data_IF_795321406043
#
_entry.id   IF_795321406043
#
_cell.length_a   1.000
_cell.length_b   1.000
_cell.length_c   1.000
_cell.angle_alpha   90.00
_cell.angle_beta   90.00
_cell.angle_gamma   90.00
#
_symmetry.space_group_name_H-M   'P 1'
#
loop_
_entity.id
_entity.type
_entity.pdbx_description
1 polymer ?
#
# COMPACT_ATOMS: atom_id res chain seq x y z
N UNK A 1 -22.55 -9.15 -13.34
CA UNK A 1 -22.53 -10.80 -13.14
C UNK A 1 -22.19 -11.10 -11.69
N UNK A 2 -23.31 -11.34 -10.71
CA UNK A 2 -23.45 -12.21 -9.61
C UNK A 2 -22.56 -12.32 -8.29
N UNK A 3 -22.72 -11.53 -7.62
CA UNK A 3 -22.11 -11.52 -6.26
C UNK A 3 -22.40 -12.58 -5.61
N UNK A 4 -23.33 -13.54 -6.06
CA UNK A 4 -23.70 -14.93 -5.16
C UNK A 4 -22.38 -16.18 -5.26
N UNK A 5 -21.34 -15.85 -6.31
CA UNK A 5 -20.25 -16.68 -6.02
C UNK A 5 -18.98 -16.95 -4.99
N UNK A 6 -19.52 -16.05 -3.53
CA UNK A 6 -18.55 -16.02 -2.86
C UNK A 6 -19.12 -16.94 -1.13
N UNK A 7 -20.13 -17.86 -1.71
CA UNK A 7 -20.79 -18.36 -0.22
C UNK A 7 -20.27 -19.99 -0.48
N UNK A 8 -20.12 -20.42 -1.84
CA UNK A 8 -19.68 -21.47 -2.07
C UNK A 8 -17.98 -21.70 -2.07
N UNK A 9 -17.89 -20.64 -2.63
CA UNK A 9 -16.23 -20.34 -2.83
C UNK A 9 -15.09 -20.85 -1.33
N UNK A 10 -15.91 -20.60 -0.34
CA UNK A 10 -15.26 -20.68 1.43
C UNK A 10 -15.29 -22.00 1.73
N UNK A 11 -16.38 -22.66 1.11
CA UNK A 11 -16.19 -24.34 1.45
C UNK A 11 -15.32 -24.77 0.09
N UNK A 12 -14.05 -24.43 -0.08
CA UNK A 12 -12.85 -25.19 -0.80
C UNK A 12 -13.27 -26.63 0.68
N UNK A 13 -13.33 -27.37 0.05
CA UNK A 13 -13.36 -28.71 0.61
C UNK A 13 -11.98 -29.43 1.15
N UNK A 14 -10.62 -28.80 1.30
CA UNK A 14 -9.85 -29.41 1.23
C UNK A 14 -9.39 -28.15 2.41
N UNK A 15 -9.84 -27.22 2.84
CA UNK A 15 -9.38 -26.33 3.99
C UNK A 15 -10.57 -26.13 5.27
N UNK A 16 -11.47 -26.91 5.09
CA UNK A 16 -12.03 -27.76 6.04
C UNK A 16 -11.43 -29.00 6.13
N UNK A 17 -11.08 -29.17 7.35
CA UNK A 17 -10.90 -30.46 8.04
C UNK A 17 -11.95 -31.35 8.76
N UNK A 18 -12.54 -31.94 8.29
CA UNK A 18 -13.50 -32.71 9.28
C UNK A 18 -12.96 -33.92 10.15
N UNK A 19 -11.48 -33.95 9.44
CA UNK A 19 -10.98 -35.39 10.15
C UNK A 19 -10.31 -34.89 12.06
N UNK A 20 -10.01 -33.83 11.80
CA UNK A 20 -9.15 -33.31 13.16
C UNK A 20 -10.01 -33.37 14.87
N UNK A 21 -10.89 -34.20 14.70
CA UNK A 21 -11.62 -34.75 16.15
C UNK A 21 -11.59 -36.43 15.72
N UNK A 22 -10.55 -37.07 16.48
CA UNK A 22 -10.53 -38.50 16.48
C UNK A 22 -11.84 -38.80 16.99
N UNK A 23 -11.96 -40.14 16.15
CA UNK A 23 -13.14 -41.13 16.49
C UNK A 23 -12.90 -41.43 17.63
N UNK A 24 -13.26 -41.42 19.04
CA UNK A 24 -13.91 -42.03 20.30
C UNK A 24 -14.82 -42.40 20.56
N UNK A 25 -15.65 -43.34 19.57
CA UNK A 25 -16.19 -44.31 19.87
C UNK A 25 -17.43 -44.49 21.69
N UNK A 26 -18.66 -43.96 21.60
CA UNK A 26 -19.41 -44.66 22.15
C UNK A 26 -20.94 -43.96 22.16
N UNK A 27 -21.70 -45.12 22.12
CA UNK A 27 -23.30 -45.24 21.27
C UNK A 27 -24.34 -43.99 21.79
N UNK A 28 -25.09 -43.62 21.25
CA UNK A 28 -26.42 -42.97 21.73
C UNK A 28 -27.27 -41.59 21.67
N UNK A 29 -25.81 -40.81 21.73
CA UNK A 29 -26.06 -39.57 21.70
C UNK A 29 -25.69 -38.56 20.14
N UNK A 30 -24.68 -39.39 19.66
CA UNK A 30 -24.25 -38.61 18.33
C UNK A 30 -25.22 -38.88 17.30
N UNK A 31 -26.39 -39.43 17.03
CA UNK A 31 -27.14 -39.63 16.17
C UNK A 31 -27.92 -37.89 16.06
N UNK A 32 -28.41 -37.38 17.27
CA UNK A 32 -29.21 -36.43 17.53
C UNK A 32 -28.22 -35.44 17.10
N UNK A 33 -26.80 -35.37 17.63
CA UNK A 33 -26.17 -34.28 17.22
C UNK A 33 -25.63 -33.81 16.01
N UNK A 34 -25.51 -35.23 15.21
CA UNK A 34 -25.43 -35.17 13.78
C UNK A 34 -26.53 -34.63 12.69
N UNK A 35 -27.57 -35.18 13.38
CA UNK A 35 -28.66 -34.91 12.15
C UNK A 35 -29.13 -33.48 12.31
N UNK A 36 -28.98 -32.89 13.53
CA UNK A 36 -29.18 -31.24 13.49
C UNK A 36 -27.83 -30.66 13.02
N UNK A 37 -26.25 -30.90 12.92
CA UNK A 37 -25.63 -30.33 12.08
C UNK A 37 -25.97 -30.76 10.67
N UNK A 38 -26.20 -31.62 10.36
CA UNK A 38 -26.73 -32.54 8.96
C UNK A 38 -28.01 -31.00 8.47
N UNK A 39 -28.99 -31.11 9.52
CA UNK A 39 -30.08 -29.80 8.94
C UNK A 39 -29.48 -28.92 8.96
N UNK A 40 -28.54 -28.30 9.64
CA UNK A 40 -28.16 -26.75 9.62
C UNK A 40 -27.49 -26.68 8.28
N UNK A 41 -26.59 -27.29 8.02
CA UNK A 41 -26.23 -27.60 6.91
C UNK A 41 -27.24 -27.81 5.27
N UNK A 42 -27.88 -28.19 5.46
CA UNK A 42 -28.72 -28.61 4.81
C UNK A 42 -29.57 -27.02 4.41
N UNK A 43 -29.66 -26.41 5.47
CA UNK A 43 -30.81 -25.11 5.69
C UNK A 43 -29.67 -23.84 4.92
N UNK A 44 -28.65 -23.82 5.09
CA UNK A 44 -27.62 -23.35 4.71
C UNK A 44 -27.58 -23.24 3.04
N UNK A 45 -27.53 -24.74 2.58
CA UNK A 45 -27.07 -24.76 1.19
C UNK A 45 -28.98 -24.18 0.98
N UNK A 46 -30.01 -24.39 1.26
CA UNK A 46 -31.12 -24.25 0.55
C UNK A 46 -30.96 -22.32 0.87
N UNK A 47 -30.37 -21.35 1.20
CA UNK A 47 -30.25 -20.11 1.67
C UNK A 47 -31.54 -20.05 2.54
N UNK A 48 -31.73 -20.61 3.42
CA UNK A 48 -32.92 -20.71 4.36
C UNK A 48 -32.62 -20.12 5.73
N UNK A 49 -31.77 -18.87 5.50
CA UNK A 49 -30.80 -18.35 6.59
C UNK A 49 -31.61 -18.03 8.23
N UNK A 50 -32.96 -17.24 8.00
CA UNK A 50 -33.38 -17.54 9.05
C UNK A 50 -33.87 -18.48 9.67
N UNK A 51 -34.42 -19.84 8.62
CA UNK A 51 -34.18 -20.88 10.02
C UNK A 51 -32.88 -21.45 10.67
N UNK A 52 -32.36 -21.39 9.80
CA UNK A 52 -30.71 -21.66 10.09
C UNK A 52 -30.10 -21.19 11.18
N UNK A 53 -30.22 -19.43 11.71
CA UNK A 53 -30.24 -18.41 12.66
C UNK A 53 -31.48 -19.01 13.88
N UNK A 54 -32.46 -19.85 13.54
CA UNK A 54 -33.36 -20.16 14.70
C UNK A 54 -32.79 -21.21 15.22
N UNK A 55 -32.42 -22.26 14.28
CA UNK A 55 -31.82 -23.70 14.58
C UNK A 55 -30.80 -23.46 15.39
N UNK A 56 -30.12 -22.68 15.12
CA UNK A 56 -28.86 -22.29 15.33
C UNK A 56 -28.82 -22.02 16.90
N UNK A 57 -29.68 -20.94 17.55
CA UNK A 57 -30.34 -20.52 18.80
C UNK A 57 -30.67 -21.36 19.33
N UNK A 58 -31.38 -22.05 19.02
CA UNK A 58 -32.37 -23.73 20.28
C UNK A 58 -31.01 -24.69 20.28
N UNK A 59 -29.71 -24.55 19.25
CA UNK A 59 -28.82 -25.14 19.30
C UNK A 59 -28.06 -24.62 21.04
N UNK A 60 -27.50 -23.55 20.77
CA UNK A 60 -26.97 -23.22 21.60
C UNK A 60 -27.65 -22.91 23.14
N UNK A 61 -28.83 -22.85 22.92
CA UNK A 61 -29.41 -22.34 24.39
C UNK A 61 -29.74 -23.89 24.73
N UNK A 62 -30.10 -25.07 24.50
CA UNK A 62 -29.44 -26.46 24.80
C UNK A 62 -28.62 -26.37 26.30
N UNK A 63 -27.18 -25.81 26.11
CA UNK A 63 -26.14 -25.99 26.59
C UNK A 63 -25.81 -26.65 25.97
N UNK A 64 -26.23 -27.55 25.31
CA UNK A 64 -24.85 -29.11 25.31
C UNK A 64 -24.08 -29.26 23.90
N UNK A 65 -24.49 -27.72 22.93
CA UNK A 65 -23.65 -26.80 21.80
C UNK A 65 -22.63 -26.15 22.70
N UNK A 66 -21.14 -26.16 22.47
CA UNK A 66 -20.10 -25.21 22.24
C UNK A 66 -20.50 -23.96 21.74
N UNK A 67 -21.01 -22.83 21.79
CA UNK A 67 -20.82 -21.42 20.92
C UNK A 67 -19.92 -21.26 19.87
N UNK A 68 -18.21 -21.48 20.61
CA UNK A 68 -17.24 -21.43 19.69
C UNK A 68 -16.58 -22.56 18.75
N UNK A 69 -17.60 -23.37 18.47
CA UNK A 69 -17.63 -24.46 17.53
C UNK A 69 -18.63 -24.01 16.10
N UNK A 70 -19.24 -22.98 16.48
CA UNK A 70 -19.95 -23.10 15.34
C UNK A 70 -19.74 -21.36 14.85
N UNK A 71 -18.94 -20.80 15.75
CA UNK A 71 -19.14 -19.01 15.56
C UNK A 71 -18.61 -18.67 14.37
N UNK A 72 -18.37 -19.43 13.12
CA UNK A 72 -18.08 -18.81 11.99
C UNK A 72 -19.50 -18.91 11.33
N UNK A 73 -19.89 -19.59 11.32
CA UNK A 73 -21.43 -19.60 10.60
C UNK A 73 -22.66 -18.62 11.48
N UNK A 74 -22.39 -19.09 12.52
CA UNK A 74 -22.96 -18.14 13.67
C UNK A 74 -22.64 -16.49 13.47
N UNK A 75 -21.61 -16.36 13.48
CA UNK A 75 -21.04 -14.69 12.62
C UNK A 75 -21.31 -14.28 11.50
N UNK A 76 -21.51 -14.92 10.75
CA UNK A 76 -22.08 -14.75 9.36
C UNK A 76 -23.72 -14.79 8.98
N UNK A 77 -24.45 -15.48 10.07
CA UNK A 77 -25.76 -14.93 9.87
C UNK A 77 -26.30 -14.35 10.87
N UNK A 78 -25.54 -14.64 12.08
CA UNK A 78 -25.63 -13.02 12.47
C UNK A 78 -25.35 -11.85 11.91
N UNK A 79 -24.70 -11.64 11.01
CA UNK A 79 -23.97 -10.40 10.34
C UNK A 79 -25.07 -9.77 9.53
N UNK A 80 -26.12 -11.13 8.59
CA UNK A 80 -26.67 -11.04 7.37
C UNK A 80 -28.21 -10.55 8.07
N UNK A 81 -28.62 -11.41 9.57
CA UNK A 81 -29.89 -11.38 9.78
C UNK A 81 -30.40 -10.61 10.80
N UNK A 82 -29.30 -10.33 11.95
CA UNK A 82 -29.21 -9.28 12.87
C UNK A 82 -27.78 -8.51 13.27
N UNK A 83 -27.21 -8.21 12.56
CA UNK A 83 -26.22 -7.36 12.57
C UNK A 83 -25.49 -6.40 13.85
N UNK A 84 -26.43 -6.10 14.60
CA UNK A 84 -26.40 -5.26 15.34
C UNK A 84 -26.11 -6.18 16.83
N UNK A 85 -26.40 -7.36 16.70
CA UNK A 85 -25.92 -8.36 17.65
C UNK A 85 -24.49 -9.34 17.74
N UNK A 86 -23.98 -8.96 16.66
CA UNK A 86 -22.83 -9.88 16.12
C UNK A 86 -22.05 -9.50 16.91
N UNK A 87 -21.69 -8.29 17.86
CA UNK A 87 -20.52 -8.41 18.94
C UNK A 87 -20.98 -9.27 20.07
N UNK A 88 -21.90 -9.41 20.79
CA UNK A 88 -22.69 -9.85 21.54
C UNK A 88 -22.32 -11.63 21.18
N UNK A 89 -22.89 -12.11 20.07
CA UNK A 89 -22.27 -13.56 19.61
C UNK A 89 -21.04 -13.74 19.63
N UNK A 90 -19.92 -12.63 19.07
CA UNK A 90 -18.31 -12.94 19.10
C UNK A 90 -18.04 -12.54 20.16
N UNK A 91 -18.16 -12.18 21.65
CA UNK A 91 -18.00 -11.99 22.86
C UNK A 91 -18.27 -13.73 23.36
N UNK A 92 -19.69 -13.85 23.53
CA UNK A 92 -19.79 -14.64 24.25
C UNK A 92 -19.14 -15.84 23.50
N UNK A 93 -18.53 -16.40 21.83
CA UNK A 93 -18.09 -17.35 21.34
C UNK A 93 -16.40 -17.03 21.66
N UNK A 94 -15.89 -16.04 22.06
CA UNK A 94 -14.68 -15.69 22.62
C UNK A 94 -14.52 -15.95 23.96
N UNK A 95 -15.64 -15.54 25.07
CA UNK A 95 -15.46 -16.50 26.56
C UNK A 95 -15.67 -17.74 26.50
N UNK A 96 -16.49 -18.45 25.55
CA UNK A 96 -16.15 -19.98 25.61
C UNK A 96 -14.97 -20.59 24.45
N UNK A 97 -13.97 -19.97 24.17
CA UNK A 97 -13.16 -20.29 23.22
C UNK A 97 -12.14 -21.33 23.88
N UNK A 98 -11.65 -22.26 23.35
CA UNK A 98 -10.34 -22.34 23.81
C UNK A 98 -9.28 -22.55 22.87
N UNK A 99 -7.96 -22.75 23.28
CA UNK A 99 -6.76 -22.13 22.76
C UNK A 99 -6.22 -22.32 21.34
N UNK A 100 -6.96 -22.91 20.70
CA UNK A 100 -6.74 -22.84 18.87
C UNK A 100 -8.14 -21.81 18.23
N UNK A 101 -9.09 -21.85 18.94
CA UNK A 101 -10.18 -20.84 18.14
C UNK A 101 -10.13 -19.39 19.17
N UNK A 102 -9.54 -19.27 20.37
CA UNK A 102 -9.52 -18.23 21.17
C UNK A 102 -8.93 -16.68 20.59
N UNK A 103 -7.75 -16.52 19.71
CA UNK A 103 -7.34 -15.37 19.10
C UNK A 103 -8.03 -15.79 18.05
N UNK A 104 -8.47 -16.78 16.77
CA UNK A 104 -9.38 -16.17 15.76
C UNK A 104 -10.55 -14.69 16.27
N UNK A 105 -11.35 -15.80 17.35
CA UNK A 105 -12.54 -15.04 18.12
C UNK A 105 -12.27 -13.93 18.72
N UNK A 106 -11.48 -13.77 19.32
CA UNK A 106 -11.06 -12.53 20.14
C UNK A 106 -10.97 -11.46 18.67
N UNK A 107 -10.01 -11.70 17.96
CA UNK A 107 -9.82 -10.72 16.83
C UNK A 107 -10.90 -10.14 16.02
N UNK A 108 -11.90 -11.32 16.18
CA UNK A 108 -12.74 -10.88 15.09
C UNK A 108 -13.89 -9.96 15.72
N UNK A 109 -14.04 -10.49 17.33
CA UNK A 109 -14.63 -9.43 18.45
C UNK A 109 -14.21 -7.67 18.27
N UNK A 110 -12.59 -7.83 18.58
CA UNK A 110 -12.24 -6.50 18.44
C UNK A 110 -12.77 -6.05 16.98
N UNK A 111 -12.63 -6.55 16.11
CA UNK A 111 -12.62 -5.68 15.14
C UNK A 111 -14.23 -5.46 14.62
N UNK A 112 -14.84 -6.13 15.33
CA UNK A 112 -16.63 -6.09 15.09
C UNK A 112 -16.51 -4.65 16.08
N UNK A 113 -16.12 -4.48 17.78
CA UNK A 113 -16.26 -3.46 18.41
C UNK A 113 -15.56 -2.55 17.50
N UNK A 114 -14.29 -2.13 16.66
CA UNK A 114 -14.12 -1.04 16.18
C UNK A 114 -15.16 -0.37 15.06
N UNK A 115 -15.64 -1.19 14.38
CA UNK A 115 -16.51 -1.17 13.04
C UNK A 115 -17.61 -0.41 13.99
N UNK A 116 -18.23 -1.15 15.09
CA UNK A 116 -19.19 -0.45 15.63
C UNK A 116 -18.82 1.04 16.35
N UNK A 117 -18.03 1.36 16.40
CA UNK A 117 -17.83 2.91 17.20
C UNK A 117 -17.51 2.78 18.31
N UNK A 118 -17.47 1.16 19.08
CA UNK A 118 -17.29 0.90 20.22
C UNK A 118 -15.60 0.77 20.50
N UNK A 119 -14.66 1.79 20.05
CA UNK A 119 -13.15 1.62 20.61
C UNK A 119 -12.94 2.21 21.77
N UNK A 120 -13.06 2.43 22.29
CA UNK A 120 -13.34 2.59 24.23
C UNK A 120 -13.27 1.08 24.78
N UNK A 121 -14.32 0.47 24.30
CA UNK A 121 -14.53 -1.24 24.81
C UNK A 121 -13.57 -2.18 23.95
N UNK A 122 -13.28 -2.04 22.69
CA UNK A 122 -11.88 -2.61 21.92
C UNK A 122 -10.69 -2.31 22.62
N UNK A 123 -10.48 -0.97 23.04
CA UNK A 123 -9.18 -0.75 23.61
C UNK A 123 -8.73 -1.43 25.26
N UNK A 124 -10.21 -0.91 25.95
CA UNK A 124 -9.87 -1.49 27.44
C UNK A 124 -9.64 -3.39 27.15
N UNK A 125 -10.35 -3.62 26.68
CA UNK A 125 -10.33 -5.41 26.09
C UNK A 125 -8.75 -5.84 25.38
N UNK A 126 -8.29 -5.24 24.70
CA UNK A 126 -6.95 -5.16 24.10
C UNK A 126 -6.19 -4.66 25.46
N UNK A 127 -6.26 -3.51 26.23
CA UNK A 127 -5.29 -3.40 27.39
C UNK A 127 -4.48 -4.57 28.06
N UNK A 128 -6.13 -5.08 28.78
CA UNK A 128 -6.27 -6.18 29.76
C UNK A 128 -5.55 -7.53 28.78
N UNK A 129 -5.58 -7.81 27.72
CA UNK A 129 -4.77 -8.78 27.25
C UNK A 129 -3.42 -8.79 26.96
N UNK A 130 -3.34 -7.61 26.25
CA UNK A 130 -2.21 -8.13 25.24
C UNK A 130 -0.78 -8.12 25.79
N UNK A 131 -0.15 -8.33 27.07
CA UNK A 131 0.57 -8.81 27.74
C UNK A 131 0.70 -10.22 27.85
N UNK A 132 -0.69 -10.77 28.07
CA UNK A 132 -0.82 -12.53 27.93
C UNK A 132 -0.36 -13.39 26.83
N UNK A 133 0.23 -14.46 27.22
CA UNK A 133 0.09 -15.71 25.84
C UNK A 133 -1.23 -15.89 25.72
N UNK A 134 -1.79 -16.49 25.08
CA UNK A 134 -1.29 -15.90 23.96
C UNK A 134 -1.08 -14.81 22.58
N UNK A 135 -1.53 -14.06 23.59
CA UNK A 135 -2.08 -12.63 22.79
C UNK A 135 -0.73 -11.74 22.56
N UNK A 136 -0.14 -11.71 23.14
CA UNK A 136 1.41 -10.68 23.28
C UNK A 136 2.15 -11.11 22.08
N UNK A 137 2.10 -12.21 21.57
CA UNK A 137 3.05 -12.77 20.60
C UNK A 137 2.31 -12.74 19.61
N UNK A 138 0.87 -12.04 19.09
CA UNK A 138 0.27 -12.20 17.70
C UNK A 138 0.08 -11.00 17.44
N UNK A 139 0.47 -10.65 16.17
CA UNK A 139 0.83 -9.17 15.45
C UNK A 139 -0.58 -8.09 15.50
N UNK A 140 -1.78 -9.23 15.25
CA UNK A 140 -3.00 -8.58 14.41
C UNK A 140 -3.57 -7.73 16.25
N UNK A 141 -3.44 -8.19 17.44
CA UNK A 141 -3.78 -7.97 18.40
C UNK A 141 -2.56 -7.00 19.06
N UNK A 142 -1.23 -6.74 19.22
CA UNK A 142 -0.74 -5.77 18.98
C UNK A 142 -0.47 -4.40 17.87
N UNK A 143 -1.05 -4.61 16.88
CA UNK A 143 -1.59 -3.74 15.99
C UNK A 143 -2.65 -3.09 16.42
N UNK A 144 -3.81 -3.92 16.58
CA UNK A 144 -4.71 -3.16 17.13
C UNK A 144 -4.60 -2.36 17.94
N UNK A 145 -4.35 -2.54 18.96
CA UNK A 145 -3.71 -1.80 20.09
C UNK A 145 -3.33 -0.44 20.03
N UNK A 146 -2.01 -0.98 19.36
CA UNK A 146 -0.62 0.29 18.92
C UNK A 146 -1.70 1.03 18.16
N UNK A 147 -2.30 1.15 17.02
CA UNK A 147 -2.85 1.84 16.16
C UNK A 147 -4.24 3.09 16.69
N UNK A 148 -4.94 2.06 17.47
CA UNK A 148 -5.93 3.01 18.05
C UNK A 148 -5.46 3.90 19.25
N UNK A 149 -4.26 3.46 19.60
CA UNK A 149 -3.64 4.39 20.57
C UNK A 149 -2.76 5.64 19.92
N UNK A 150 -2.41 5.19 18.63
CA UNK A 150 -1.90 6.23 17.69
C UNK A 150 -2.79 7.56 17.37
N UNK A 151 -3.96 6.31 16.77
CA UNK A 151 -5.04 7.43 16.20
C UNK A 151 -6.00 8.54 17.59
N UNK A 152 -5.70 8.15 18.62
CA UNK A 152 -6.47 8.92 19.85
C UNK A 152 -4.94 10.14 20.10
N UNK A 153 -4.01 9.50 19.95
CA UNK A 153 -2.86 10.18 20.48
C UNK A 153 -3.18 11.56 19.01
N UNK A 154 -2.88 11.36 17.73
CA UNK A 154 -3.64 12.04 16.35
C UNK A 154 -4.63 12.76 16.79
N UNK A 155 -5.51 12.27 17.34
CA UNK A 155 -6.74 13.17 17.61
C UNK A 155 -6.74 14.11 19.03
N UNK A 156 -6.09 13.84 19.34
CA UNK A 156 -5.65 14.68 21.07
C UNK A 156 -5.12 16.20 20.79
N UNK A 157 -5.83 16.80 21.01
CA UNK A 157 -5.00 18.68 20.89
C UNK A 157 -4.19 18.65 21.86
N UNK A 158 -3.57 18.06 22.25
CA UNK A 158 -2.36 18.38 23.92
C UNK A 158 -1.56 17.00 23.01
N UNK A 159 -0.96 16.92 21.59
CA UNK A 159 -0.08 16.31 20.64
C UNK A 159 1.22 16.46 21.67
N UNK A 160 1.45 17.07 22.38
CA UNK A 160 3.00 17.36 22.53
C UNK A 160 3.21 16.86 24.47
N UNK A 161 1.95 16.18 25.16
CA UNK A 161 2.39 15.59 26.14
C UNK A 161 3.18 14.46 26.00
N UNK A 162 4.80 14.35 26.44
CA UNK A 162 5.93 14.01 26.27
C UNK A 162 5.26 12.23 27.16
N UNK A 163 4.55 12.47 28.02
CA UNK A 163 4.18 11.51 28.39
C UNK A 163 3.03 10.44 28.12
N UNK A 164 1.47 11.01 26.98
CA UNK A 164 0.94 10.41 25.93
C UNK A 164 1.67 9.48 24.96
N UNK A 165 2.67 10.34 24.59
CA UNK A 165 3.78 10.12 23.29
C UNK A 165 4.52 8.91 23.57
N UNK A 166 4.97 8.54 24.80
CA UNK A 166 5.88 8.15 24.93
C UNK A 166 4.84 6.23 25.25
N UNK A 167 3.97 6.59 25.59
CA UNK A 167 2.79 5.54 25.78
C UNK A 167 2.65 4.87 24.89
N UNK A 168 2.59 6.00 23.63
CA UNK A 168 2.26 5.32 22.16
C UNK A 168 3.41 4.60 21.40
N UNK A 169 4.56 5.24 21.60
CA UNK A 169 5.23 4.99 21.59
C UNK A 169 6.06 3.61 22.02
N UNK A 170 5.71 2.96 23.13
CA UNK A 170 6.26 1.75 23.47
C UNK A 170 5.15 0.85 23.02
N UNK A 171 3.99 1.29 22.78
CA UNK A 171 2.90 -0.23 21.97
C UNK A 171 3.12 -0.17 20.55
N UNK A 172 3.64 0.83 19.77
CA UNK A 172 4.28 0.71 18.59
C UNK A 172 5.35 0.34 18.18
N UNK A 173 6.55 0.43 19.40
CA UNK A 173 7.24 -0.14 19.12
C UNK A 173 7.11 -2.07 19.19
N UNK A 174 6.64 -2.21 20.49
CA UNK A 174 5.82 -3.64 20.73
C UNK A 174 5.42 -4.28 19.49
N UNK A 175 4.21 -3.71 18.95
CA UNK A 175 4.03 -4.31 17.70
C UNK A 175 4.81 -4.22 16.20
N UNK A 176 5.68 -3.47 15.95
CA UNK A 176 7.07 -3.43 15.18
C UNK A 176 7.77 -4.52 15.64
N UNK A 177 7.84 -4.82 16.88
CA UNK A 177 9.03 -6.04 17.06
C UNK A 177 8.46 -7.11 17.18
N UNK A 178 7.22 -7.38 16.89
CA UNK A 178 6.39 -8.57 16.38
C UNK A 178 6.24 -8.68 14.91
N UNK A 179 6.08 -7.98 13.77
CA UNK A 179 5.51 -7.46 12.77
C UNK A 179 6.52 -6.24 11.94
N UNK A 180 7.38 -6.65 11.73
CA UNK A 180 8.76 -5.50 11.14
C UNK A 180 8.19 -5.08 9.97
N UNK A 181 7.28 -6.03 9.37
CA UNK A 181 7.19 -6.02 8.07
C UNK A 181 5.80 -5.15 7.80
N UNK A 182 4.96 -4.55 8.75
CA UNK A 182 3.34 -3.86 8.77
C UNK A 182 3.79 -2.19 8.55
N UNK A 183 3.57 -1.99 7.21
CA UNK A 183 3.92 -0.40 7.15
C UNK A 183 3.06 0.68 7.49
N UNK A 184 1.85 0.14 8.29
CA UNK A 184 1.27 1.34 8.88
C UNK A 184 2.02 0.94 10.22
N UNK A 185 2.26 0.35 10.83
CA UNK A 185 2.96 0.38 12.02
C UNK A 185 4.40 0.65 11.63
N UNK A 186 4.71 0.68 11.24
CA UNK A 186 6.52 1.22 10.38
C UNK A 186 6.00 3.04 10.65
N UNK A 187 4.98 3.24 9.74
CA UNK A 187 5.13 4.71 9.34
C UNK A 187 4.96 5.06 10.64
N UNK A 188 3.82 4.77 11.33
CA UNK A 188 3.24 5.64 12.73
C UNK A 188 4.36 5.52 13.96
N UNK A 189 5.17 4.27 13.80
CA UNK A 189 6.43 4.28 14.39
C UNK A 189 7.55 4.98 14.78
N UNK A 190 7.68 5.43 13.06
CA UNK A 190 8.69 6.59 12.90
C UNK A 190 8.31 8.04 13.01
N UNK A 191 6.80 8.25 13.09
CA UNK A 191 6.52 9.51 12.87
C UNK A 191 6.81 9.58 14.67
N UNK A 192 6.26 8.90 15.85
CA UNK A 192 6.40 9.38 16.98
C UNK A 192 7.90 8.93 17.15
N UNK A 193 8.84 8.09 17.13
CA UNK A 193 10.00 8.36 17.25
C UNK A 193 10.66 10.37 16.80
N UNK A 194 10.23 10.33 15.88
CA UNK A 194 11.02 11.70 15.49
C UNK A 194 10.22 12.78 16.06
N UNK A 195 8.75 12.53 16.47
CA UNK A 195 7.90 13.66 17.72
C UNK A 195 8.70 13.47 19.01
N UNK A 196 9.58 12.32 19.88
CA UNK A 196 10.35 12.24 20.52
C UNK A 196 11.52 12.84 20.63
N UNK A 197 12.13 13.01 19.18
CA UNK A 197 13.19 13.32 18.69
C UNK A 197 14.39 11.88 19.07
N UNK A 198 14.07 10.54 18.76
CA UNK A 198 14.49 9.43 18.77
C UNK A 198 15.18 9.27 18.06
N UNK A 199 16.58 8.56 17.46
CA UNK A 199 16.76 8.46 16.37
C UNK A 199 16.21 7.58 15.57
N UNK A 200 16.19 7.64 14.26
CA UNK A 200 15.22 6.30 13.44
C UNK A 200 16.22 5.92 12.56
N UNK A 201 17.50 6.03 12.55
CA UNK A 201 18.54 5.50 11.52
C UNK A 201 18.51 4.30 11.82
N UNK A 202 18.71 3.35 12.94
CA UNK A 202 18.82 2.30 12.86
C UNK A 202 17.70 1.42 12.49
N UNK A 203 16.02 2.26 12.96
CA UNK A 203 15.35 1.42 12.49
C UNK A 203 14.64 1.19 10.88
N UNK A 204 15.17 2.74 9.96
CA UNK A 204 15.51 2.87 8.60
C UNK A 204 16.14 1.78 8.10
N UNK A 205 17.39 1.60 8.42
CA UNK A 205 18.52 0.88 7.80
C UNK A 205 18.23 -0.60 8.17
N UNK A 206 17.51 -1.02 9.26
CA UNK A 206 17.26 -2.86 9.51
C UNK A 206 16.11 -2.40 8.51
N UNK A 207 15.06 -1.39 8.38
CA UNK A 207 13.41 -2.13 7.42
C UNK A 207 14.33 -2.14 6.10
N UNK A 208 15.31 -1.23 5.53
CA UNK A 208 15.81 -1.07 3.79
C UNK A 208 16.25 -2.37 3.98
N UNK A 209 17.42 -2.90 4.65
CA UNK A 209 17.69 -4.64 4.15
C UNK A 209 17.00 -5.80 4.08
N UNK A 210 15.30 -5.10 4.42
CA UNK A 210 14.44 -6.35 4.49
C UNK A 210 13.51 -6.09 3.17
N UNK A 211 13.31 -4.48 2.75
CA UNK A 211 12.54 -4.22 1.84
C UNK A 211 12.85 -3.78 0.39
N UNK A 212 14.28 -4.31 0.33
CA UNK A 212 15.00 -4.11 -1.33
C UNK A 212 13.85 -4.02 -2.51
N UNK A 213 12.65 -4.92 -2.40
CA UNK A 213 11.60 -5.19 -3.87
C UNK A 213 10.25 -4.57 -3.36
N UNK A 214 9.77 -3.93 -2.28
CA UNK A 214 8.55 -3.26 -1.58
C UNK A 214 8.82 -1.66 -1.73
N UNK A 215 8.12 -1.03 -3.08
CA UNK A 215 8.73 0.16 -3.07
C UNK A 215 7.69 0.98 -2.34
N UNK A 216 6.35 0.30 -2.12
CA UNK A 216 5.72 1.32 -1.03
C UNK A 216 6.22 1.17 0.20
N UNK A 217 7.46 0.42 0.88
CA UNK A 217 7.59 0.38 2.34
C UNK A 217 9.35 1.41 2.15
N UNK A 218 9.64 1.35 1.23
CA UNK A 218 10.66 2.04 0.62
C UNK A 218 10.71 3.61 0.58
N UNK A 219 9.02 3.87 0.33
CA UNK A 219 8.40 5.33 0.21
C UNK A 219 7.94 5.60 1.43
N UNK A 220 7.90 5.27 2.58
CA UNK A 220 7.26 5.17 3.77
C UNK A 220 9.11 6.06 4.64
N UNK A 221 10.28 5.35 4.00
CA UNK A 221 11.59 5.28 4.86
C UNK A 221 11.89 6.82 3.84
N UNK A 222 11.58 7.17 3.20
CA UNK A 222 12.37 8.29 2.35
C UNK A 222 12.18 9.68 3.23
N UNK A 223 10.93 9.99 4.31
CA UNK A 223 10.57 10.81 4.75
C UNK A 223 11.80 10.88 6.01
N UNK A 224 12.47 9.95 6.27
CA UNK A 224 13.42 9.78 7.65
C UNK A 224 14.44 9.59 7.15
N UNK A 225 14.95 9.53 6.40
CA UNK A 225 16.38 9.45 5.12
C UNK A 225 16.77 10.97 4.94
N UNK A 226 18.10 11.17 5.93
CA UNK A 226 18.08 12.72 5.32
C UNK A 226 20.38 12.20 4.56
N UNK A 227 20.43 11.18 4.15
CA UNK A 227 21.23 10.90 3.29
C UNK A 227 21.38 10.95 2.05
N UNK A 228 21.42 12.08 1.55
CA UNK A 228 20.84 12.13 0.05
C UNK A 228 21.55 11.22 -1.21
N UNK A 229 22.81 10.43 -0.71
CA UNK A 229 23.23 9.45 -1.31
C UNK A 229 22.42 8.29 -1.52
N UNK A 230 21.62 7.94 -0.23
CA UNK A 230 21.13 6.60 0.26
C UNK A 230 19.82 7.01 -0.51
N UNK A 231 19.42 8.60 -0.39
CA UNK A 231 17.59 9.18 -0.63
C UNK A 231 17.79 8.67 -2.34
N UNK A 232 18.55 9.31 -2.83
CA UNK A 232 18.80 9.04 -4.14
C UNK A 232 18.78 7.93 -4.21
N UNK A 233 19.58 6.88 -4.57
CA UNK A 233 19.49 5.24 -4.95
C UNK A 233 18.14 4.66 -4.20
N UNK A 234 17.77 5.13 -3.62
CA UNK A 234 16.18 4.43 -3.19
C UNK A 234 15.13 5.13 -3.93
N UNK A 235 15.31 6.40 -4.68
CA UNK A 235 13.94 6.57 -5.43
C UNK A 235 14.51 6.55 -6.83
N UNK A 236 15.47 6.14 -7.03
CA UNK A 236 15.82 5.72 -8.59
C UNK A 236 15.56 4.26 -8.48
N UNK A 237 15.46 2.85 -7.36
CA UNK A 237 15.04 1.86 -7.29
C UNK A 237 13.78 1.72 -6.65
N UNK A 238 12.55 3.11 -6.90
CA UNK A 238 11.13 2.90 -6.20
C UNK A 238 10.22 3.22 -7.90
N UNK A 239 11.54 4.35 -8.51
CA UNK A 239 11.01 4.78 -9.61
C UNK A 239 11.19 3.38 -10.98
N UNK A 240 12.22 2.43 -11.12
CA UNK A 240 12.42 1.03 -11.73
C UNK A 240 11.18 -0.14 -10.96
N UNK A 241 11.13 0.01 -9.95
CA UNK A 241 10.57 -1.29 -9.65
C UNK A 241 8.78 -0.90 -9.45
N UNK A 242 8.32 0.39 -9.50
CA UNK A 242 7.00 0.79 -9.86
C UNK A 242 6.92 1.97 -10.31
N UNK A 243 6.86 2.22 -11.46
CA UNK A 243 7.05 3.51 -12.86
C UNK A 243 5.53 3.93 -11.93
N UNK A 244 4.14 3.20 -11.98
CA UNK A 244 3.35 3.99 -12.07
C UNK A 244 2.84 4.55 -10.54
N UNK A 245 4.16 4.02 -9.47
CA UNK A 245 4.22 5.21 -8.10
C UNK A 245 3.92 6.77 -8.74
N UNK A 246 3.36 7.21 -7.78
CA UNK A 246 3.32 8.49 -7.86
C UNK A 246 4.61 9.52 -8.04
N UNK A 247 4.61 10.62 -8.83
CA UNK A 247 5.58 10.89 -9.69
C UNK A 247 6.04 11.67 -8.38
N UNK A 248 4.94 12.78 -7.36
CA UNK A 248 5.19 13.45 -6.03
C UNK A 248 5.98 12.61 -5.27
N UNK A 249 6.18 11.30 -4.78
CA UNK A 249 6.80 10.61 -4.35
C UNK A 249 7.92 9.94 -4.20
N UNK A 250 8.58 10.11 -5.65
CA UNK A 250 9.67 9.93 -5.92
C UNK A 250 10.57 9.79 -6.88
N UNK A 251 9.98 10.06 -8.13
CA UNK A 251 10.64 10.63 -8.98
C UNK A 251 10.49 12.33 -9.04
N UNK A 252 9.83 13.15 -8.82
CA UNK A 252 9.93 14.32 -8.94
C UNK A 252 10.88 14.88 -7.94
N UNK A 253 11.13 14.43 -6.67
CA UNK A 253 12.25 14.78 -5.64
C UNK A 253 13.79 14.16 -5.55
N UNK A 254 13.55 13.30 -6.66
CA UNK A 254 14.76 12.49 -7.66
C UNK A 254 15.32 13.88 -8.86
N UNK A 255 14.41 14.03 -9.36
CA UNK A 255 14.60 15.24 -10.60
C UNK A 255 15.53 16.02 -9.62
N UNK A 256 14.84 16.76 -8.19
CA UNK A 256 15.27 18.01 -7.46
C UNK A 256 16.79 17.51 -6.74
N UNK A 257 16.72 15.87 -6.55
CA UNK A 257 17.99 15.53 -6.02
C UNK A 257 19.02 15.72 -6.95
N UNK A 258 18.61 15.25 -8.45
CA UNK A 258 19.79 15.55 -9.31
C UNK A 258 20.18 16.53 -10.05
N UNK A 259 18.97 17.44 -9.74
CA UNK A 259 19.60 19.44 -10.11
C UNK A 259 20.01 19.75 -9.00
N UNK A 260 19.95 20.15 -7.85
CA UNK A 260 20.65 20.50 -6.97
C UNK A 260 22.25 20.27 -6.68
N UNK A 261 22.80 19.00 -7.35
CA UNK A 261 23.87 18.99 -7.19
C UNK A 261 24.65 18.90 -8.52
N UNK A 262 24.13 19.73 -9.06
CA UNK A 262 24.76 19.57 -10.47
C UNK A 262 24.39 21.01 -11.18
N UNK A 263 25.41 21.88 -10.79
CA UNK A 263 25.10 23.24 -11.80
C UNK A 263 25.88 23.06 -13.07
N UNK A 264 25.72 22.12 -13.68
CA UNK A 264 26.49 21.67 -14.69
C UNK A 264 26.38 20.05 -14.80
N UNK A 265 24.67 19.55 -15.38
CA UNK A 265 24.03 18.56 -15.12
C UNK A 265 24.52 17.84 -15.95
N UNK A 266 25.43 16.38 -15.60
CA UNK A 266 26.45 15.74 -16.43
C UNK A 266 25.30 14.63 -17.52
N UNK A 267 25.96 14.88 -18.19
CA UNK A 267 24.94 13.65 -19.42
C UNK A 267 24.28 12.50 -19.01
N UNK A 268 24.73 12.05 -17.86
CA UNK A 268 24.63 10.20 -17.47
C UNK A 268 23.37 11.09 -16.10
N UNK A 269 23.22 12.26 -15.84
CA UNK A 269 22.10 12.40 -14.82
C UNK A 269 20.71 12.45 -15.66
N UNK A 270 21.10 13.06 -17.03
CA UNK A 270 20.05 13.63 -17.66
C UNK A 270 19.21 12.16 -18.44
N UNK A 271 20.43 11.40 -18.87
CA UNK A 271 19.89 10.40 -18.95
C UNK A 271 18.97 9.39 -18.13
N UNK A 272 19.45 9.26 -16.77
CA UNK A 272 18.75 8.12 -16.09
C UNK A 272 17.55 9.44 -15.74
N UNK A 273 17.42 10.41 -15.60
CA UNK A 273 15.97 10.77 -15.69
C UNK A 273 15.34 10.95 -16.89
N UNK A 274 15.30 10.95 -17.82
CA UNK A 274 14.88 10.62 -19.25
C UNK A 274 14.50 9.20 -19.22
N UNK A 275 15.32 7.90 -18.59
CA UNK A 275 15.27 6.84 -18.73
C UNK A 275 14.20 6.64 -18.20
N UNK A 276 13.92 7.19 -16.81
CA UNK A 276 12.60 6.77 -15.81
C UNK A 276 11.90 7.19 -16.45
N UNK A 277 11.78 8.47 -16.71
CA UNK A 277 9.98 9.24 -17.25
C UNK A 277 9.83 8.40 -18.80
N UNK A 278 10.74 7.74 -19.69
CA UNK A 278 10.23 6.42 -20.35
C UNK A 278 9.98 5.43 -19.95
N UNK A 279 10.15 4.78 -18.91
CA UNK A 279 9.79 4.02 -18.17
C UNK A 279 7.87 3.92 -17.94
N UNK A 280 7.94 5.29 -17.62
CA UNK A 280 6.73 5.46 -17.23
C UNK A 280 5.46 5.08 -18.17
N UNK A 281 5.90 5.84 -19.78
CA UNK A 281 5.49 5.77 -20.81
C UNK A 281 5.07 4.35 -21.49
N UNK A 282 6.56 3.29 -21.11
CA UNK A 282 6.40 1.93 -21.58
C UNK A 282 4.93 1.46 -20.81
N UNK A 283 5.11 1.97 -20.12
CA UNK A 283 4.01 1.15 -18.35
C UNK A 283 2.17 1.51 -18.75
N UNK A 284 2.83 2.02 -19.84
CA UNK A 284 1.11 3.62 -20.35
C UNK A 284 0.61 4.42 -19.97
N UNK A 285 1.77 5.41 -18.38
CA UNK A 285 1.48 6.04 -17.76
C UNK A 285 1.70 7.43 -18.15
N UNK A 286 0.77 7.76 -19.15
CA UNK A 286 0.64 9.35 -19.93
C UNK A 286 -0.43 10.78 -19.21
N UNK A 287 -0.37 10.35 -17.64
CA UNK A 287 -0.93 11.75 -17.32
C UNK A 287 -0.24 12.93 -17.72
N UNK A 288 -0.73 13.97 -17.19
CA UNK A 288 -0.21 15.26 -17.48
C UNK A 288 0.86 15.79 -17.24
N UNK A 289 1.63 15.24 -15.80
CA UNK A 289 2.95 15.41 -15.07
C UNK A 289 4.06 14.76 -16.11
N UNK A 290 3.72 13.30 -15.97
CA UNK A 290 4.81 12.89 -17.12
C UNK A 290 5.14 13.30 -18.18
N UNK A 291 3.70 13.91 -19.20
CA UNK A 291 3.82 14.20 -20.73
C UNK A 291 4.63 15.52 -21.00
N UNK A 292 4.00 16.48 -19.73
CA UNK A 292 4.82 18.08 -19.43
C UNK A 292 5.95 18.02 -19.19
N UNK A 293 6.53 16.96 -17.66
CA UNK A 293 8.10 16.96 -17.66
C UNK A 293 8.78 16.31 -19.38
N UNK A 294 8.68 15.17 -19.23
CA UNK A 294 9.01 14.66 -20.59
C UNK A 294 8.98 16.02 -22.02
N UNK A 295 8.29 16.81 -22.46
CA UNK A 295 8.64 18.22 -22.97
C UNK A 295 9.05 18.73 -22.72
N UNK A 296 9.53 19.07 -21.83
CA UNK A 296 10.24 20.01 -20.68
C UNK A 296 11.66 19.47 -21.29
N UNK A 297 11.99 18.64 -20.58
CA UNK A 297 13.22 18.03 -20.99
C UNK A 297 13.40 17.81 -22.39
N UNK A 298 13.06 17.63 -23.35
CA UNK A 298 13.19 17.82 -24.57
C UNK A 298 13.33 19.51 -25.11
N UNK A 299 12.62 19.90 -24.71
CA UNK A 299 12.84 21.10 -25.13
C UNK A 299 13.91 22.04 -24.56
N UNK A 300 14.40 21.63 -22.90
CA UNK A 300 15.98 21.92 -22.71
C UNK A 300 17.05 21.17 -23.31
N UNK A 301 16.97 19.87 -23.87
CA UNK A 301 17.88 19.79 -25.07
C UNK A 301 18.08 19.90 -26.03
N UNK A 302 16.81 20.74 -26.60
CA UNK A 302 16.64 21.58 -28.12
C UNK A 302 18.16 22.69 -27.52
N UNK A 303 18.15 23.41 -26.83
CA UNK A 303 19.24 24.44 -26.10
C UNK A 303 20.35 23.72 -25.88
N UNK A 304 21.00 22.67 -25.91
CA UNK A 304 22.33 22.57 -25.69
C UNK A 304 22.81 22.06 -26.91
N UNK A 305 24.07 22.45 -26.98
CA UNK A 305 25.23 22.31 -28.13
C UNK A 305 25.86 20.87 -27.68
N UNK A 306 25.50 20.19 -27.22
CA UNK A 306 25.92 18.75 -26.67
C UNK A 306 25.49 17.84 -27.33
N UNK A 307 26.14 16.15 -27.73
CA UNK A 307 25.46 15.20 -28.34
C UNK A 307 24.26 14.54 -27.70
N UNK A 308 24.05 14.90 -26.76
CA UNK A 308 23.31 14.24 -25.53
C UNK A 308 21.91 14.30 -25.77
N UNK A 309 21.09 15.39 -27.02
CA UNK A 309 20.02 15.40 -27.56
C UNK A 309 19.99 13.67 -28.50
N UNK A 310 21.18 13.74 -29.33
CA UNK A 310 21.72 12.25 -30.19
C UNK A 310 21.17 11.10 -29.58
N UNK A 311 22.39 11.04 -28.48
CA UNK A 311 21.94 9.71 -27.87
C UNK A 311 20.28 9.80 -26.68
N UNK A 312 19.73 11.07 -26.76
CA UNK A 312 18.76 10.86 -26.06
C UNK A 312 17.57 10.23 -27.07
N UNK A 313 17.64 10.61 -28.16
CA UNK A 313 16.96 10.19 -29.16
C UNK A 313 16.78 8.90 -29.52
N UNK A 314 17.85 8.28 -29.56
CA UNK A 314 18.82 7.26 -29.82
C UNK A 314 18.26 6.03 -28.69
N UNK A 315 17.88 6.39 -27.23
CA UNK A 315 17.55 5.80 -26.61
C UNK A 315 15.93 5.00 -26.38
N UNK A 316 15.21 6.72 -26.80
CA UNK A 316 13.81 6.58 -27.35
C UNK A 316 13.38 5.78 -28.43
N UNK A 317 14.14 5.44 -29.22
CA UNK A 317 13.87 4.81 -30.76
C UNK A 317 14.45 3.39 -30.18
N UNK A 318 15.73 3.12 -29.40
CA UNK A 318 16.12 1.55 -29.28
C UNK A 318 14.78 1.17 -28.06
N UNK A 319 13.67 2.05 -27.24
CA UNK A 319 12.53 1.47 -26.60
C UNK A 319 11.45 1.65 -27.32
N UNK A 320 10.88 1.78 -28.77
CA UNK A 320 10.06 1.77 -29.21
C UNK A 320 8.80 2.72 -28.53
N UNK A 321 9.43 3.76 -28.03
CA UNK A 321 8.27 5.25 -27.84
C UNK A 321 7.80 6.04 -28.73
N UNK A 322 8.02 5.46 -29.81
CA UNK A 322 6.73 5.78 -30.84
C UNK A 322 5.64 5.19 -30.90
N UNK A 323 5.68 4.05 -31.04
CA UNK A 323 4.60 3.06 -30.78
C UNK A 323 4.00 3.05 -29.38
N UNK A 324 4.63 3.84 -28.43
CA UNK A 324 3.48 3.92 -26.96
C UNK A 324 2.78 4.82 -27.46
N UNK A 325 3.61 5.97 -27.75
CA UNK A 325 2.92 7.15 -28.29
C UNK A 325 2.07 6.77 -29.44
N UNK A 326 2.32 6.48 -30.36
CA UNK A 326 0.93 6.16 -31.48
C UNK A 326 0.24 5.19 -30.55
N UNK A 327 0.35 4.48 -29.62
CA UNK A 327 -1.00 3.83 -29.05
C UNK A 327 -1.71 4.92 -28.32
N UNK A 328 -0.91 5.99 -27.10
CA UNK A 328 -1.20 6.30 -26.18
C UNK A 328 -2.59 7.70 -26.83
N UNK A 329 -1.94 7.78 -28.40
CA UNK A 329 -2.78 9.12 -29.03
C UNK A 329 -3.75 8.49 -29.62
N UNK A 330 -3.83 7.23 -29.87
CA UNK A 330 -4.92 6.54 -30.40
C UNK A 330 -6.07 6.27 -29.15
N UNK A 331 -5.75 6.59 -28.05
CA UNK A 331 -6.88 6.35 -26.72
C UNK A 331 -7.33 7.69 -26.43
N UNK A 332 -6.61 8.95 -26.83
CA UNK A 332 -7.51 10.40 -26.66
C UNK A 332 -8.73 10.54 -27.31
N UNK A 333 -9.37 10.79 -26.52
CA UNK A 333 -10.97 11.08 -26.95
C UNK A 333 -10.92 12.34 -27.98
N UNK A 334 -9.91 13.08 -28.13
CA UNK A 334 -10.19 14.30 -29.11
C UNK A 334 -8.99 14.75 -29.45
N UNK A 335 -8.73 15.42 -30.51
CA UNK A 335 -7.53 15.48 -31.18
C UNK A 335 -7.21 17.51 -30.57
N UNK A 336 -8.09 17.89 -30.13
CA UNK A 336 -8.07 18.86 -29.41
C UNK A 336 -7.79 19.11 -27.74
N UNK A 337 -7.51 17.87 -27.39
CA UNK A 337 -7.19 17.36 -26.02
C UNK A 337 -5.97 17.77 -25.67
N UNK A 338 -5.68 18.87 -24.96
CA UNK A 338 -4.02 18.87 -24.29
C UNK A 338 -3.09 17.95 -24.17
N UNK A 339 -3.64 16.68 -23.80
CA UNK A 339 -2.80 15.55 -23.70
C UNK A 339 -2.40 15.34 -25.30
N UNK A 340 -3.13 15.06 -26.13
CA UNK A 340 -2.79 14.71 -27.56
C UNK A 340 -2.33 15.59 -28.13
N UNK A 341 -2.35 17.10 -28.31
CA UNK A 341 -1.33 17.98 -28.28
C UNK A 341 0.19 18.10 -27.74
N UNK A 342 0.18 17.77 -26.68
CA UNK A 342 1.14 17.97 -26.08
C UNK A 342 2.10 16.00 -26.16
N UNK A 343 0.97 14.96 -26.84
CA UNK A 343 1.72 13.63 -27.24
C UNK A 343 2.15 14.23 -28.73
N UNK A 344 1.86 14.71 -29.30
CA UNK A 344 1.87 14.98 -30.81
C UNK A 344 3.62 16.27 -30.58
N UNK A 345 3.68 17.42 -29.85
CA UNK A 345 4.36 17.88 -29.95
C UNK A 345 6.11 16.71 -29.13
N UNK A 346 5.88 16.04 -28.13
CA UNK A 346 6.83 14.79 -27.97
C UNK A 346 7.60 14.17 -29.65
N UNK A 347 6.44 13.65 -30.16
CA UNK A 347 6.28 13.12 -31.28
C UNK A 347 7.66 13.88 -32.06
N UNK A 348 7.26 14.81 -32.27
CA UNK A 348 8.09 15.67 -33.26
C UNK A 348 9.21 15.51 -32.75
N UNK A 349 9.68 15.79 -31.62
CA UNK A 349 10.57 16.14 -31.12
C UNK A 349 11.33 14.86 -31.18
N UNK A 350 11.04 13.83 -31.55
CA UNK A 350 11.55 12.75 -31.53
C UNK A 350 11.74 12.02 -32.94
N UNK A 351 11.04 13.03 -33.72
CA UNK A 351 11.96 12.26 -35.13
C UNK A 351 13.08 13.06 -35.45
N UNK A 352 14.24 12.00 -36.25
CA UNK A 352 15.45 12.00 -36.72
C UNK A 352 15.66 13.83 -37.30
N UNK A 353 16.11 14.64 -36.66
CA UNK A 353 16.62 15.67 -37.30
C UNK A 353 17.22 15.19 -39.01
N UNK A 354 16.51 15.63 -40.06
CA UNK A 354 17.21 15.36 -41.55
C UNK A 354 18.51 16.47 -41.26
N UNK A 355 19.79 15.70 -40.70
CA UNK A 355 20.71 16.29 -40.98
C UNK A 355 20.38 17.23 -42.67
N UNK A 356 20.89 18.46 -42.57
CA UNK A 356 20.90 19.68 -43.92
C UNK A 356 22.03 19.21 -44.35
N UNK A 357 22.39 18.41 -44.86
CA UNK A 357 23.83 18.26 -45.53
C UNK A 357 23.98 19.62 -46.80
N UNK A 358 24.19 20.39 -45.89
CA UNK A 358 24.69 22.09 -46.46
C UNK A 358 25.94 22.50 -46.17
N UNK A 359 26.92 21.91 -47.62
CA UNK A 359 28.26 22.38 -48.06
C UNK A 359 28.44 24.13 -47.16
N UNK A 360 29.61 23.81 -46.48
CA UNK A 360 30.46 25.09 -46.61
C UNK A 360 31.36 25.79 -45.27
N UNK A 361 31.96 26.47 -45.16
CA UNK A 361 32.14 26.71 -43.56
C UNK A 361 31.91 28.25 -43.64
N UNK A 362 31.57 28.59 -42.70
CA UNK A 362 31.04 30.11 -42.12
C UNK A 362 31.63 30.60 -40.90
N UNK A 363 32.92 30.90 -40.75
CA UNK A 363 33.70 31.44 -39.92
C UNK A 363 32.85 32.71 -39.23
N UNK A 364 32.97 32.74 -38.19
CA UNK A 364 32.74 33.98 -37.29
C UNK A 364 31.49 34.41 -36.45
N UNK A 365 31.46 33.95 -35.15
CA UNK A 365 31.55 35.34 -33.80
C UNK A 365 31.72 34.49 -32.59
N UNK A 366 32.35 34.82 -32.15
CA UNK A 366 32.59 34.27 -30.32
C UNK A 366 31.59 35.68 -29.98
N UNK A 367 30.56 34.94 -29.22
CA UNK A 367 29.46 34.97 -28.00
C UNK A 367 30.03 35.85 -27.45
N UNK A 368 30.37 36.90 -26.63
CA UNK A 368 30.65 37.10 -24.78
C UNK A 368 29.57 36.50 -24.37
N UNK A 369 30.06 35.79 -23.39
CA UNK A 369 29.01 35.02 -22.17
C UNK A 369 28.92 36.18 -21.47
N UNK A 370 26.89 36.01 -21.31
CA UNK A 370 25.97 36.59 -20.59
C UNK A 370 26.33 35.79 -19.72
N UNK A 371 25.88 36.20 -17.95
CA UNK A 371 26.31 35.18 -17.16
C UNK A 371 24.77 35.36 -16.51
N UNK A 372 23.97 34.97 -17.42
CA UNK A 372 22.23 35.10 -17.02
C UNK A 372 21.83 33.97 -17.49
N UNK A 373 21.97 32.29 -16.77
CA UNK A 373 21.66 31.33 -16.87
C UNK A 373 20.04 31.20 -16.69
N UNK A 374 19.50 30.95 -18.05
CA UNK A 374 17.70 30.50 -17.91
C UNK A 374 17.11 29.60 -17.44
N UNK A 375 17.79 28.44 -16.98
CA UNK A 375 17.51 27.42 -15.53
C UNK A 375 16.56 28.16 -14.59
N UNK A 376 16.73 29.23 -14.23
CA UNK A 376 16.48 30.35 -12.85
C UNK A 376 14.97 30.60 -13.28
N UNK A 377 14.18 30.48 -14.99
CA UNK A 377 12.90 31.03 -14.74
C UNK A 377 12.28 29.74 -15.07
N UNK A 378 12.09 28.58 -15.32
CA UNK A 378 11.22 27.80 -15.77
C UNK A 378 10.95 26.76 -14.72
N UNK A 379 11.66 27.00 -13.98
CA UNK A 379 11.24 25.47 -13.01
C UNK A 379 10.37 26.02 -11.61
N UNK A 380 10.10 27.52 -11.56
CA UNK A 380 9.59 28.21 -10.49
C UNK A 380 8.08 28.50 -10.87
N UNK A 381 7.21 28.32 -11.35
CA UNK A 381 5.78 28.53 -11.67
C UNK A 381 4.66 27.01 -12.17
N UNK A 382 4.89 26.07 -12.01
CA UNK A 382 4.11 24.84 -11.58
C UNK A 382 3.63 24.18 -10.16
#
# INVERSE_FOLDING_TARGET
MSKYTSVANILDVDKFDPDNVLPRQVYGSHGIYNNARERLLNLLQEQRHTEALTLLHALLDSKKYVVARYWKVGAELVQELAPEGLADYLEMTFVSSKRATMLPTFYAWIQQLIKTGQVARAKEELDFRVEREPFASDLRVRKALAMIMYEEWCQSLDRNTEKKTRSVYYCLQKAYEVGPNDVHVLQAYLEVMTQLGLDVTSVVEKTLSNCAMDPYRQSVLLKYITDDALKKSLLEGICRLDPSADADVALDPLLDLIQARETSALPETVYLAFELILDRLEHGIADDWTLNTLLGYLQALDQRIDNTRTEVIKMAQARSVNDSLDFLQGHCDSSTSHSYITLQSIREKFNPIQEVENNGPRVGKIVEYDQDDPWHSFLFDI
#
